data_IF_469099573984
#
_entry.id   IF_469099573984
#
_cell.length_a   1.000
_cell.length_b   1.000
_cell.length_c   1.000
_cell.angle_alpha   90.00
_cell.angle_beta   90.00
_cell.angle_gamma   90.00
#
_symmetry.space_group_name_H-M   'P 1'
#
loop_
_entity.id
_entity.type
_entity.pdbx_description
1 polymer ?
#
# COMPACT_ATOMS: atom_id res chain seq x y z
N UNK A 1 -26.55 -40.58 21.08
CA UNK A 1 -26.25 -41.61 21.41
C UNK A 1 -25.84 -42.59 20.48
N UNK A 2 -24.29 -42.11 19.78
CA UNK A 2 -23.49 -43.79 19.39
C UNK A 2 -21.91 -43.18 19.79
N UNK A 3 -21.83 -44.78 19.87
CA UNK A 3 -20.09 -44.97 20.84
C UNK A 3 -19.07 -44.70 19.77
N UNK A 4 -18.42 -44.42 20.97
CA UNK A 4 -16.77 -44.76 20.96
C UNK A 4 -16.47 -46.18 20.51
N UNK A 5 -15.43 -45.85 19.62
CA UNK A 5 -14.50 -46.86 19.48
C UNK A 5 -13.20 -46.69 19.63
N UNK A 6 -12.55 -46.76 21.21
CA UNK A 6 -11.31 -47.05 21.13
C UNK A 6 -10.39 -48.13 20.75
N UNK A 7 -9.37 -47.87 19.55
CA UNK A 7 -8.79 -49.23 19.87
C UNK A 7 -7.26 -48.71 20.21
N UNK A 8 -6.72 -49.35 21.54
CA UNK A 8 -5.66 -48.98 22.01
C UNK A 8 -5.00 -50.60 20.99
N UNK A 9 -3.78 -50.05 20.82
CA UNK A 9 -2.60 -51.19 20.34
C UNK A 9 -1.16 -50.62 20.95
N UNK A 10 -0.66 -51.17 22.38
CA UNK A 10 0.40 -51.74 22.81
C UNK A 10 1.09 -52.91 21.99
N UNK A 11 2.17 -52.54 21.82
CA UNK A 11 3.09 -53.36 21.18
C UNK A 11 4.28 -53.10 20.54
N UNK A 12 5.57 -52.93 21.42
CA UNK A 12 6.71 -53.59 21.27
C UNK A 12 7.73 -53.54 19.16
N UNK A 13 8.65 -52.93 19.79
CA UNK A 13 9.99 -53.37 19.18
C UNK A 13 10.95 -53.19 18.12
N UNK A 14 12.22 -53.19 18.37
CA UNK A 14 13.26 -53.00 17.60
C UNK A 14 13.65 -51.26 17.22
N UNK A 15 14.33 -50.89 17.77
CA UNK A 15 15.38 -49.75 17.40
C UNK A 15 16.20 -50.56 15.92
N UNK A 16 16.26 -49.94 14.73
CA UNK A 16 17.06 -50.25 13.57
C UNK A 16 17.90 -49.12 14.18
N UNK A 17 18.74 -48.62 14.05
CA UNK A 17 19.67 -48.02 13.57
C UNK A 17 20.09 -47.74 12.24
N UNK A 18 19.48 -47.49 11.29
CA UNK A 18 20.09 -47.44 9.80
C UNK A 18 20.45 -45.95 10.29
N UNK A 19 22.08 -45.82 9.54
CA UNK A 19 22.41 -44.37 9.36
C UNK A 19 22.61 -44.48 7.91
N UNK A 20 21.46 -43.73 7.48
CA UNK A 20 20.78 -43.49 6.13
C UNK A 20 21.78 -42.45 6.23
N UNK A 21 23.31 -42.48 5.30
CA UNK A 21 23.68 -41.31 4.54
C UNK A 21 22.88 -40.45 3.14
N UNK A 22 22.23 -39.62 3.92
CA UNK A 22 21.06 -38.72 3.26
C UNK A 22 22.32 -37.71 2.87
N UNK A 23 22.70 -37.53 1.10
CA UNK A 23 22.97 -36.77 0.36
C UNK A 23 21.74 -35.93 -0.22
N UNK A 24 21.85 -35.04 1.00
CA UNK A 24 21.05 -34.07 0.67
C UNK A 24 21.44 -32.98 -0.87
N UNK A 25 21.21 -33.31 -1.74
CA UNK A 25 21.61 -32.37 -3.29
C UNK A 25 21.01 -31.18 -2.73
N UNK A 26 21.62 -29.80 -2.39
CA UNK A 26 20.76 -28.84 -2.07
C UNK A 26 20.43 -28.50 -3.20
N UNK A 27 19.54 -28.60 -4.04
CA UNK A 27 18.98 -27.53 -5.04
C UNK A 27 18.81 -26.36 -4.20
N UNK A 28 19.78 -25.38 -4.23
CA UNK A 28 20.30 -24.51 -4.44
C UNK A 28 18.59 -23.67 -5.30
N UNK A 29 17.43 -23.16 -4.97
CA UNK A 29 16.71 -22.41 -5.74
C UNK A 29 17.81 -20.88 -6.57
N UNK A 30 17.46 -21.37 -7.65
CA UNK A 30 18.40 -20.29 -9.06
C UNK A 30 17.70 -18.50 -7.60
N UNK A 31 18.66 -17.87 -7.09
CA UNK A 31 18.98 -16.28 -6.55
C UNK A 31 17.34 -16.03 -7.74
N UNK A 32 16.41 -15.63 -7.88
CA UNK A 32 15.28 -15.20 -8.02
C UNK A 32 16.09 -13.52 -7.90
N UNK A 33 16.83 -12.82 -9.40
CA UNK A 33 17.42 -11.71 -9.43
C UNK A 33 16.41 -10.56 -9.00
N UNK A 34 16.33 -9.62 -8.16
CA UNK A 34 15.73 -8.40 -8.11
C UNK A 34 15.26 -7.96 -9.29
N UNK A 35 14.01 -8.04 -9.73
CA UNK A 35 13.01 -7.46 -10.74
C UNK A 35 13.35 -5.96 -10.74
N UNK A 36 14.47 -5.32 -10.47
CA UNK A 36 14.17 -3.83 -10.50
C UNK A 36 13.70 -3.47 -11.87
N UNK A 37 12.40 -3.59 -12.38
CA UNK A 37 11.53 -3.21 -13.28
C UNK A 37 11.59 -1.44 -12.91
N UNK A 38 13.01 -0.75 -13.40
CA UNK A 38 12.46 0.85 -13.46
C UNK A 38 12.30 1.16 -14.78
N UNK A 39 11.18 1.07 -14.93
CA UNK A 39 10.04 1.10 -16.08
C UNK A 39 9.78 2.95 -15.82
N UNK A 40 11.13 3.35 -16.57
CA UNK A 40 10.55 4.96 -16.53
C UNK A 40 10.46 5.01 -17.88
N UNK A 41 9.30 4.93 -18.42
CA UNK A 41 9.00 5.27 -19.36
C UNK A 41 8.33 7.04 -19.84
N UNK A 42 9.08 7.90 -19.33
CA UNK A 42 8.25 9.41 -19.27
C UNK A 42 7.43 9.45 -20.89
N UNK A 43 6.23 9.60 -19.95
CA UNK A 43 4.96 10.26 -20.45
C UNK A 43 5.27 11.76 -20.24
N UNK A 44 6.04 12.48 -21.57
CA UNK A 44 5.61 14.13 -21.58
C UNK A 44 4.51 14.63 -21.47
N UNK A 45 3.30 14.06 -20.85
CA UNK A 45 2.34 14.66 -20.13
C UNK A 45 2.45 15.63 -19.33
N UNK A 46 2.39 17.00 -19.32
CA UNK A 46 2.33 17.52 -18.11
C UNK A 46 2.36 16.94 -16.50
N UNK A 47 2.46 15.75 -16.05
CA UNK A 47 2.20 15.64 -14.72
C UNK A 47 1.55 16.87 -13.67
N UNK A 48 0.23 16.82 -13.75
CA UNK A 48 -0.48 17.68 -13.13
C UNK A 48 -1.58 17.31 -11.88
N UNK A 49 -1.83 18.12 -10.81
CA UNK A 49 -2.93 17.30 -10.06
C UNK A 49 -4.25 18.26 -10.38
N UNK A 50 -5.25 17.50 -10.54
CA UNK A 50 -6.65 17.56 -11.02
C UNK A 50 -7.27 18.30 -9.78
N UNK A 51 -7.60 19.37 -9.77
CA UNK A 51 -8.87 19.97 -8.51
C UNK A 51 -10.24 20.05 -8.81
N UNK A 52 -11.20 18.94 -8.13
CA UNK A 52 -12.41 19.07 -8.02
C UNK A 52 -13.20 19.92 -6.42
N UNK A 53 -13.42 21.00 -7.35
CA UNK A 53 -13.99 22.03 -5.89
C UNK A 53 -15.41 22.28 -6.70
N UNK A 54 -16.25 21.48 -5.97
CA UNK A 54 -17.44 21.90 -6.09
C UNK A 54 -18.19 22.64 -4.93
N UNK A 55 -19.11 23.77 -5.12
CA UNK A 55 -19.68 24.71 -4.20
C UNK A 55 -20.45 23.99 -3.13
N UNK A 56 -20.90 22.70 -3.84
CA UNK A 56 -21.99 21.98 -2.57
C UNK A 56 -21.70 20.89 -2.08
N UNK A 57 -20.06 20.73 -1.76
CA UNK A 57 -19.50 19.77 -1.42
C UNK A 57 -18.76 20.92 -0.04
N UNK A 58 -18.52 19.75 0.64
CA UNK A 58 -17.71 20.32 2.18
C UNK A 58 -16.36 19.87 1.55
N UNK A 59 -15.97 19.18 0.85
CA UNK A 59 -14.59 18.63 0.79
C UNK A 59 -14.39 19.08 -1.04
N UNK A 60 -12.70 20.20 -0.84
CA UNK A 60 -12.35 19.79 -2.39
C UNK A 60 -11.56 18.26 -2.56
N UNK A 61 -11.39 18.16 -3.59
CA UNK A 61 -11.02 16.91 -4.15
C UNK A 61 -9.68 17.36 -5.05
N UNK A 62 -8.99 16.63 -4.50
CA UNK A 62 -7.81 16.54 -5.42
C UNK A 62 -6.75 15.25 -6.37
N UNK A 63 -7.16 14.98 -7.35
CA UNK A 63 -6.42 14.42 -7.86
C UNK A 63 -5.09 14.16 -8.82
N UNK A 64 -4.35 13.37 -8.02
CA UNK A 64 -2.76 13.70 -8.43
C UNK A 64 -2.24 12.98 -10.08
N UNK A 65 -1.09 12.68 -10.91
CA UNK A 65 -0.47 12.18 -11.73
C UNK A 65 -1.04 10.72 -11.73
N UNK A 66 -1.75 9.95 -12.55
CA UNK A 66 -1.68 8.78 -12.47
C UNK A 66 -0.38 7.70 -13.02
N UNK A 67 -0.06 7.07 -12.27
CA UNK A 67 1.44 6.12 -12.20
C UNK A 67 1.25 4.48 -12.94
N UNK A 68 1.58 4.37 -14.04
CA UNK A 68 1.48 3.16 -14.71
C UNK A 68 2.26 1.91 -13.74
N UNK A 69 1.51 0.53 -13.52
CA UNK A 69 2.34 -0.09 -12.62
C UNK A 69 2.88 -1.39 -13.59
N UNK A 70 2.51 -1.01 -14.97
CA UNK A 70 2.42 -1.93 -16.01
C UNK A 70 1.58 -1.93 -16.78
N UNK A 71 1.81 -2.36 -18.15
CA UNK A 71 1.33 -2.48 -19.70
C UNK A 71 0.63 -4.21 -19.70
N UNK A 72 -0.74 -4.34 -20.17
CA UNK A 72 -0.94 -5.53 -20.98
C UNK A 72 -0.55 -5.66 -22.28
N UNK A 73 -0.65 -6.48 -22.97
CA UNK A 73 -0.63 -6.99 -24.19
C UNK A 73 -1.55 -5.93 -24.81
N UNK A 74 -1.43 -5.13 -25.99
CA UNK A 74 -2.31 -4.19 -26.33
C UNK A 74 -2.11 -3.24 -25.94
N UNK A 75 -1.17 -2.71 -24.98
CA UNK A 75 -0.99 -1.33 -24.58
C UNK A 75 -2.15 -0.52 -24.06
N UNK A 76 -3.50 -1.05 -23.30
CA UNK A 76 -4.22 -0.68 -22.36
C UNK A 76 -3.72 -0.60 -20.95
N UNK A 77 -3.46 0.99 -20.45
CA UNK A 77 -2.95 0.70 -19.13
C UNK A 77 -4.60 0.30 -18.19
N UNK A 78 -3.73 -0.62 -17.78
CA UNK A 78 -5.27 -1.69 -16.89
C UNK A 78 -4.42 -1.64 -15.43
N UNK A 79 -3.06 -1.41 -15.22
CA UNK A 79 -2.71 -1.22 -14.09
C UNK A 79 -2.10 0.25 -13.69
N UNK A 80 -2.42 0.78 -12.22
CA UNK A 80 -2.56 1.92 -12.08
C UNK A 80 -1.91 2.18 -10.70
N UNK A 81 -1.78 3.29 -10.70
CA UNK A 81 -1.77 4.12 -8.90
C UNK A 81 -1.84 5.98 -9.20
N UNK A 82 -2.53 6.17 -8.01
CA UNK A 82 -2.38 7.55 -8.40
C UNK A 82 -2.63 8.04 -6.58
N UNK A 83 -2.08 9.24 -6.63
CA UNK A 83 -2.58 10.04 -4.94
C UNK A 83 -3.94 10.16 -4.97
N UNK A 84 -4.86 10.49 -4.07
CA UNK A 84 -6.01 11.12 -3.99
C UNK A 84 -6.15 12.02 -2.64
N UNK A 85 -6.62 12.89 -2.66
CA UNK A 85 -6.73 13.80 -1.58
C UNK A 85 -7.96 14.28 -1.36
N UNK A 86 -8.72 14.61 -0.69
CA UNK A 86 -9.97 15.36 0.23
C UNK A 86 -8.83 16.55 0.99
N UNK A 87 -9.58 17.77 0.92
CA UNK A 87 -8.97 18.37 1.82
C UNK A 87 -10.58 19.04 2.05
N UNK A 88 -10.91 19.09 3.85
CA UNK A 88 -12.38 20.02 4.32
C UNK A 88 -11.95 21.24 4.44
N UNK A 89 -13.34 22.27 3.65
CA UNK A 89 -13.02 23.61 3.76
C UNK A 89 -12.78 24.22 4.65
N UNK A 90 -13.62 23.72 5.89
CA UNK A 90 -13.53 24.74 6.99
C UNK A 90 -13.03 24.48 8.34
N UNK A 91 -12.30 23.07 7.92
CA UNK A 91 -10.86 23.08 9.30
C UNK A 91 -9.17 22.96 8.27
N UNK A 92 -9.18 23.12 6.82
CA UNK A 92 -8.25 22.77 6.19
C UNK A 92 -7.56 21.47 6.36
N UNK A 93 -8.14 20.56 7.11
CA UNK A 93 -7.49 19.51 7.18
C UNK A 93 -7.56 18.27 6.02
N UNK A 94 -6.45 17.80 5.45
CA UNK A 94 -6.43 16.81 4.82
C UNK A 94 -6.20 15.37 5.11
N UNK A 95 -6.89 14.60 4.13
CA UNK A 95 -6.84 13.50 4.32
C UNK A 95 -6.45 12.73 2.61
N UNK A 96 -5.43 11.68 2.66
CA UNK A 96 -4.74 11.20 1.51
C UNK A 96 -4.99 9.74 1.01
N UNK A 97 -5.19 8.99 -0.18
CA UNK A 97 -5.66 8.01 -0.30
C UNK A 97 -4.38 7.62 -1.69
N UNK A 98 -3.53 6.47 -1.39
CA UNK A 98 -2.85 6.05 -2.59
C UNK A 98 -4.29 4.42 -2.97
N UNK A 99 -4.72 5.19 -4.31
CA UNK A 99 -5.63 4.75 -5.09
C UNK A 99 -4.71 3.69 -6.19
N UNK A 100 -5.10 2.54 -6.55
CA UNK A 100 -4.56 1.24 -7.02
C UNK A 100 -5.93 0.57 -7.78
N UNK A 101 -5.55 0.43 -9.48
CA UNK A 101 -6.21 -0.55 -9.78
C UNK A 101 -5.56 -1.68 -10.66
N UNK A 102 -5.46 -2.60 -9.95
CA UNK A 102 -4.95 -4.23 -10.04
C UNK A 102 -6.46 -4.64 -11.14
N UNK A 103 -5.81 -4.92 -12.68
CA UNK A 103 -6.49 -6.14 -13.00
C UNK A 103 -5.43 -6.89 -13.42
N UNK A 104 -5.71 -8.37 -13.54
CA UNK A 104 -5.15 -9.90 -13.75
C UNK A 104 -6.30 -10.50 -14.47
N UNK A 105 -5.84 -11.34 -15.18
CA UNK A 105 -6.56 -12.97 -15.64
C UNK A 105 -5.99 -13.76 -15.25
N UNK A 106 -7.30 -14.96 -14.73
CA UNK A 106 -6.99 -16.01 -13.93
C UNK A 106 -8.57 -16.46 -13.33
N UNK A 107 -8.18 -17.86 -12.68
CA UNK A 107 -9.71 -18.75 -12.18
C UNK A 107 -9.64 -18.23 -10.83
N UNK A 108 -9.15 -16.68 -10.09
CA UNK A 108 -9.99 -16.19 -8.87
C UNK A 108 -9.40 -14.91 -8.67
N UNK A 109 -10.25 -14.33 -7.51
CA UNK A 109 -9.90 -13.22 -6.97
C UNK A 109 -8.89 -13.41 -6.37
N UNK A 110 -7.89 -12.31 -5.99
CA UNK A 110 -7.01 -12.07 -5.15
C UNK A 110 -7.26 -11.81 -4.12
N UNK A 111 -8.13 -10.53 -3.63
CA UNK A 111 -8.71 -10.19 -2.49
C UNK A 111 -7.51 -9.49 -1.89
N UNK A 112 -7.09 -8.74 -2.22
CA UNK A 112 -6.60 -7.71 -1.69
C UNK A 112 -7.31 -7.17 -0.10
N UNK A 113 -6.10 -7.12 1.05
CA UNK A 113 -6.87 -7.09 2.38
C UNK A 113 -6.04 -6.34 3.05
N UNK A 114 -4.70 -6.43 3.17
CA UNK A 114 -3.72 -5.56 3.92
C UNK A 114 -3.01 -4.31 3.60
N UNK A 115 -2.56 -3.78 4.43
CA UNK A 115 -1.22 -2.80 3.37
C UNK A 115 -0.63 -2.27 4.45
N UNK A 116 0.79 -2.14 4.82
CA UNK A 116 2.31 -1.68 5.20
C UNK A 116 2.61 -0.45 4.31
N UNK A 117 3.09 0.82 5.07
CA UNK A 117 3.56 1.49 4.49
C UNK A 117 5.64 1.24 4.56
N UNK A 118 5.94 1.78 4.37
CA UNK A 118 7.66 1.68 4.21
C UNK A 118 7.57 1.70 5.95
N UNK A 119 8.81 1.38 6.20
CA UNK A 119 9.29 1.08 7.75
C UNK A 119 8.18 -0.03 8.05
N UNK A 120 7.51 -0.62 7.57
CA UNK A 120 6.91 -1.88 8.05
C UNK A 120 5.31 -1.13 9.25
N UNK A 121 4.70 -0.10 8.88
CA UNK A 121 4.27 0.47 9.63
C UNK A 121 2.89 0.45 9.25
N UNK A 122 1.39 0.09 9.79
CA UNK A 122 0.26 -0.35 9.63
C UNK A 122 -0.62 0.67 9.20
N UNK A 123 -0.98 0.54 7.92
CA UNK A 123 -1.56 1.23 7.41
C UNK A 123 -3.48 1.01 7.22
N UNK A 124 -4.19 1.88 7.18
CA UNK A 124 -5.24 1.71 6.82
C UNK A 124 -5.60 1.20 5.42
N UNK A 125 -6.21 -0.17 5.15
CA UNK A 125 -6.70 -0.65 4.08
C UNK A 125 -8.04 -0.35 3.97
N UNK A 126 -8.44 0.03 2.40
CA UNK A 126 -9.44 0.68 1.50
C UNK A 126 -10.27 -0.55 0.60
N UNK A 127 -11.11 -0.97 0.88
CA UNK A 127 -11.79 -1.96 -0.24
C UNK A 127 -12.75 -1.18 -1.48
N UNK A 128 -12.30 -1.01 -2.28
CA UNK A 128 -13.34 0.16 -3.21
C UNK A 128 -14.18 -0.69 -4.02
N UNK A 129 -13.45 -1.24 -5.14
CA UNK A 129 -14.81 -1.87 -6.10
C UNK A 129 -13.85 -2.80 -6.37
N UNK A 130 -14.81 -4.33 -6.55
CA UNK A 130 -14.45 -5.44 -7.68
C UNK A 130 -15.20 -5.62 -8.86
N UNK A 131 -14.53 -5.97 -10.06
CA UNK A 131 -15.14 -6.09 -11.29
C UNK A 131 -14.86 -7.15 -12.18
N UNK A 132 -15.79 -8.20 -12.89
CA UNK A 132 -15.40 -9.34 -13.91
C UNK A 132 -15.16 -8.17 -14.88
N UNK A 133 -14.13 -8.23 -15.59
CA UNK A 133 -14.02 -7.71 -17.11
C UNK A 133 -14.52 -8.90 -18.12
N UNK A 134 -14.05 -8.57 -19.20
CA UNK A 134 -14.22 -10.04 -20.24
C UNK A 134 -13.96 -11.66 -19.43
N UNK A 135 -14.75 -12.24 -20.31
CA UNK A 135 -14.50 -13.88 -19.92
C UNK A 135 -14.07 -14.76 -20.80
N UNK A 136 -13.02 -15.42 -21.55
CA UNK A 136 -12.80 -16.21 -22.69
C UNK A 136 -13.12 -17.73 -22.19
N UNK A 137 -13.99 -18.50 -23.29
CA UNK A 137 -14.11 -19.89 -22.71
C UNK A 137 -12.52 -20.21 -22.33
N UNK A 138 -11.38 -19.80 -22.83
CA UNK A 138 -10.66 -20.53 -22.58
C UNK A 138 -9.46 -20.50 -21.66
N UNK A 139 -9.06 -19.08 -21.56
CA UNK A 139 -8.16 -17.89 -20.93
C UNK A 139 -8.93 -17.45 -19.19
N UNK A 140 -9.78 -18.04 -19.01
CA UNK A 140 -10.71 -17.86 -17.75
C UNK A 140 -11.06 -15.91 -17.81
N UNK A 141 -11.65 -15.36 -16.61
CA UNK A 141 -11.95 -14.07 -16.51
C UNK A 141 -10.82 -12.52 -16.08
N UNK A 142 -10.62 -12.22 -16.90
CA UNK A 142 -9.93 -10.51 -16.40
C UNK A 142 -11.36 -10.08 -15.23
N UNK A 143 -10.16 -10.08 -13.83
CA UNK A 143 -10.80 -9.37 -12.86
C UNK A 143 -10.02 -8.38 -12.83
N UNK A 144 -10.94 -7.18 -12.04
CA UNK A 144 -10.40 -5.56 -11.77
C UNK A 144 -10.29 -5.40 -10.49
N UNK A 145 -9.47 -5.45 -9.38
CA UNK A 145 -9.61 -4.84 -7.95
C UNK A 145 -9.32 -3.94 -7.52
N UNK A 146 -9.82 -2.46 -7.52
CA UNK A 146 -9.64 -1.67 -6.97
C UNK A 146 -9.73 -1.01 -5.16
N UNK A 147 -8.66 -1.14 -4.98
CA UNK A 147 -8.05 -0.91 -3.34
C UNK A 147 -7.39 0.55 -3.32
N UNK A 148 -6.69 0.39 -2.37
CA UNK A 148 -6.26 1.63 -1.69
C UNK A 148 -5.52 1.37 -0.28
N UNK A 149 -4.84 3.03 -0.16
CA UNK A 149 -4.19 2.57 1.83
C UNK A 149 -4.48 4.53 1.90
N UNK A 150 -5.23 4.36 3.50
CA UNK A 150 -4.92 5.65 3.89
C UNK A 150 -3.64 6.14 4.00
N UNK A 151 -3.00 7.27 3.84
CA UNK A 151 -1.70 7.72 4.13
C UNK A 151 -1.74 8.93 5.40
N UNK A 152 -1.13 9.42 6.20
CA UNK A 152 -1.45 10.39 6.99
C UNK A 152 -0.61 11.47 6.86
N UNK A 153 -1.51 12.47 6.46
CA UNK A 153 -0.37 13.98 5.77
C UNK A 153 0.75 14.32 6.32
N UNK A 154 1.34 14.00 7.51
CA UNK A 154 2.03 13.92 7.92
C UNK A 154 3.39 13.10 7.31
N UNK A 155 2.96 11.79 6.99
CA UNK A 155 3.77 10.89 6.40
C UNK A 155 4.41 11.60 4.78
N UNK A 156 2.98 11.59 4.04
CA UNK A 156 3.50 12.31 2.83
C UNK A 156 4.63 13.46 2.77
N UNK A 157 3.83 14.23 3.76
CA UNK A 157 5.22 15.94 3.81
C UNK A 157 6.65 15.26 4.74
N UNK A 158 6.62 14.12 4.97
CA UNK A 158 8.26 13.99 5.97
C UNK A 158 8.62 13.35 4.54
N UNK A 159 8.05 12.35 3.35
CA UNK A 159 8.37 11.79 2.78
C UNK A 159 8.32 12.57 1.36
N UNK A 160 8.11 13.96 1.64
CA UNK A 160 7.96 14.82 -0.12
C UNK A 160 9.46 14.94 -0.93
N UNK A 161 10.32 14.58 -0.06
CA UNK A 161 11.84 14.87 -0.71
C UNK A 161 12.61 13.07 -1.34
N UNK A 162 11.88 11.80 -0.47
CA UNK A 162 12.47 10.63 -0.64
C UNK A 162 11.13 9.91 -1.42
N UNK A 163 9.88 10.21 -1.60
CA UNK A 163 9.03 9.51 -2.05
C UNK A 163 8.64 8.26 -0.63
N UNK A 164 7.65 7.72 -1.37
CA UNK A 164 7.09 6.73 -0.27
C UNK A 164 6.28 5.61 -0.86
N UNK A 165 6.76 4.15 -0.38
CA UNK A 165 6.80 3.30 -0.41
C UNK A 165 5.22 2.64 0.01
N UNK A 166 4.49 1.85 0.10
CA UNK A 166 3.35 0.89 0.27
C UNK A 166 2.96 -0.55 -0.66
N UNK A 167 3.18 -1.61 0.20
CA UNK A 167 3.11 -2.85 0.64
C UNK A 167 1.67 -3.24 0.84
N UNK A 168 0.79 -4.04 -0.72
CA UNK A 168 -0.27 -4.48 -0.16
C UNK A 168 -0.03 -6.25 -0.32
N UNK A 169 -0.95 -6.32 0.31
CA UNK A 169 -1.29 -8.20 0.68
C UNK A 169 -2.22 -8.83 -0.05
N UNK A 170 -2.53 -9.93 -0.46
CA UNK A 170 -3.78 -10.37 -1.02
C UNK A 170 -3.91 -11.37 -0.08
N UNK A 171 -5.10 -11.99 -0.08
CA UNK A 171 -5.65 -12.94 0.57
C UNK A 171 -4.95 -14.31 -0.12
N UNK A 172 -5.05 -14.52 -1.32
CA UNK A 172 -4.21 -15.96 -2.12
C UNK A 172 -2.53 -15.55 -1.56
N UNK A 173 -2.07 -14.59 -1.03
CA UNK A 173 -0.57 -14.91 -0.72
C UNK A 173 -0.07 -14.10 -1.33
N UNK A 174 -0.35 -13.01 -2.92
CA UNK A 174 -0.07 -12.92 -3.74
C UNK A 174 0.45 -11.13 -2.44
N UNK A 175 1.62 -10.66 -3.16
CA UNK A 175 1.92 -8.89 -2.69
C UNK A 175 2.20 -8.12 -3.83
N UNK A 176 1.93 -6.46 -3.53
CA UNK A 176 2.10 -5.83 -4.59
C UNK A 176 2.74 -4.55 -3.78
N UNK A 177 4.24 -3.77 -4.01
CA UNK A 177 4.67 -2.86 -3.80
C UNK A 177 4.10 -1.47 -4.67
N UNK A 178 3.84 -0.44 -4.36
CA UNK A 178 3.27 0.71 -5.16
C UNK A 178 4.60 1.78 -4.50
N UNK A 179 5.42 2.39 -5.10
CA UNK A 179 5.76 3.08 -4.50
C UNK A 179 5.33 4.89 -5.15
N UNK A 180 5.14 5.78 -4.21
CA UNK A 180 4.72 7.15 -4.54
C UNK A 180 6.13 7.56 -4.37
N UNK A 181 6.18 9.04 -6.05
CA UNK A 181 7.27 9.13 -5.85
C UNK A 181 7.48 10.91 -6.00
N UNK A 182 8.94 10.92 -5.13
CA UNK A 182 9.22 12.68 -4.78
C UNK A 182 8.28 13.27 -5.35
N UNK A 183 7.70 13.44 -6.72
CA UNK A 183 7.30 14.36 -7.42
C UNK A 183 5.81 13.86 -7.63
N UNK A 184 5.44 13.20 -7.40
CA UNK A 184 3.67 12.92 -6.85
C UNK A 184 3.58 13.59 -5.78
N UNK A 185 4.04 13.13 -4.94
CA UNK A 185 3.77 14.03 -3.11
C UNK A 185 4.23 15.47 -3.37
N UNK A 186 5.42 15.97 -4.01
CA UNK A 186 5.67 17.07 -4.20
C UNK A 186 4.33 18.24 -4.79
N UNK A 187 3.66 17.57 -6.09
CA UNK A 187 2.76 17.99 -6.78
C UNK A 187 1.94 18.35 -5.87
N UNK A 188 1.28 17.34 -5.31
CA UNK A 188 0.34 17.01 -4.39
C UNK A 188 0.25 17.67 -3.32
N UNK A 189 0.71 18.23 -2.68
CA UNK A 189 1.13 18.90 -1.67
C UNK A 189 1.22 20.40 -1.82
N UNK A 190 1.55 20.71 -3.04
CA UNK A 190 2.04 22.09 -3.38
C UNK A 190 0.60 22.74 -3.99
N UNK A 191 -0.47 21.90 -4.76
CA UNK A 191 -1.44 22.47 -5.10
C UNK A 191 -2.57 22.35 -3.85
N UNK A 192 -2.45 21.72 -2.76
CA UNK A 192 -3.28 21.62 -1.43
C UNK A 192 -2.93 23.27 -0.85
N UNK A 193 -1.59 22.86 -0.68
CA UNK A 193 -0.87 24.39 -0.09
C UNK A 193 -1.10 25.46 -0.37
N UNK A 194 -1.08 25.42 -1.86
CA UNK A 194 -1.55 26.74 -2.70
C UNK A 194 -3.07 27.27 -2.72
N UNK A 195 -3.90 26.23 -2.22
CA UNK A 195 -5.53 26.13 -2.10
C UNK A 195 -5.70 26.74 -0.55
N UNK A 196 -5.27 26.00 0.38
CA UNK A 196 -5.21 25.56 1.73
C UNK A 196 -3.55 26.01 2.66
N UNK A 197 -3.55 27.48 2.31
CA UNK A 197 -2.17 27.39 2.81
C UNK A 197 -2.20 26.47 4.53
N UNK A 198 -1.04 26.04 4.68
CA UNK A 198 -1.11 25.39 6.28
C UNK A 198 -0.85 26.58 7.24
N UNK A 199 -2.36 26.21 8.17
CA UNK A 199 -2.30 27.85 9.49
C UNK A 199 -1.29 26.90 10.06
N UNK A 200 0.12 28.04 9.49
CA UNK A 200 1.21 28.11 11.07
C UNK A 200 0.61 28.28 12.04
N UNK A 201 0.43 27.69 12.88
CA UNK A 201 0.25 27.13 14.25
C UNK A 201 1.04 28.29 14.58
N UNK A 202 0.91 29.40 15.29
CA UNK A 202 1.71 30.27 16.26
C UNK A 202 2.81 29.61 17.08
N UNK A 203 3.88 29.47 16.59
CA UNK A 203 5.07 28.58 17.38
C UNK A 203 4.73 28.64 18.77
N UNK A 204 4.56 27.35 19.05
CA UNK A 204 4.03 27.32 20.71
C UNK A 204 5.36 27.72 21.55
N UNK A 205 5.35 29.12 22.01
CA UNK A 205 6.91 29.86 22.49
C UNK A 205 7.06 28.88 23.69
N UNK A 206 8.00 28.64 23.43
CA UNK A 206 9.10 27.44 24.17
C UNK A 206 8.69 27.93 25.78
N UNK A 207 7.74 27.09 26.17
CA UNK A 207 7.41 28.25 27.94
C UNK A 207 8.75 27.99 28.24
N UNK A 208 9.67 28.96 28.71
CA UNK A 208 10.98 28.95 29.20
C UNK A 208 10.79 27.72 30.77
N UNK A 209 12.09 27.39 30.74
CA UNK A 209 12.70 26.29 31.98
C UNK A 209 12.22 27.02 33.11
N UNK A 210 11.19 26.27 33.30
CA UNK A 210 10.58 26.06 34.52
C UNK A 210 12.04 26.51 35.63
N UNK A 211 12.24 27.18 36.36
CA UNK A 211 13.34 27.56 37.00
C UNK A 211 13.24 25.88 37.97
N UNK A 212 14.62 25.27 38.35
CA UNK A 212 14.86 24.05 39.32
C UNK A 212 14.70 24.85 40.86
N UNK A 213 13.61 24.88 41.65
CA UNK A 213 13.81 25.34 43.08
C UNK A 213 14.62 23.98 43.67
N UNK A 214 15.95 24.50 44.58
CA UNK A 214 16.95 23.74 44.79
C UNK A 214 16.07 23.44 46.21
N UNK A 215 16.05 22.06 46.56
CA UNK A 215 15.98 22.21 48.12
C UNK A 215 17.04 22.16 48.86
N UNK A 216 16.21 22.85 50.23
CA UNK A 216 17.03 23.32 50.88
C UNK A 216 17.09 22.33 52.21
N UNK A 217 18.59 22.12 52.86
CA UNK A 217 18.92 21.38 53.67
C UNK A 217 18.25 21.74 55.08
N UNK A 218 17.42 20.91 56.00
CA UNK A 218 17.73 21.00 57.10
C UNK A 218 18.97 20.65 57.85
#
# INVERSE_FOLDING_TARGET
MREYVEWGMKGIGVAVATVVAVLVSGCAPPASAPFNTTAGIASTEVARVEVKDDSFEKLVKFQGPRLSLGYQPYGILVNAANLRSWVDRASGSASHQLYVVDYYEGSGWKFWSRVNGQGGDQLEFVSINREVGSCGRYTGCGHYETFGATIPDKVLRDHASTGYSVKFFAKNGEEKVVTITPQMISLQIEAIDKRFPPKVEPAKTESAPAASKKPAKR
#
